data_IF_142102789949
#
_entry.id   IF_142102789949
#
_cell.length_a   1.000
_cell.length_b   1.000
_cell.length_c   1.000
_cell.angle_alpha   90.00
_cell.angle_beta   90.00
_cell.angle_gamma   90.00
#
_symmetry.space_group_name_H-M   'P 1'
#
loop_
_entity.id
_entity.type
_entity.pdbx_description
1 polymer ?
#
# COMPACT_ATOMS: atom_id res chain seq x y z
N UNK A 1 -20.24 20.81 -22.23
CA UNK A 1 -21.25 21.83 -21.18
C UNK A 1 -20.69 21.60 -19.96
N UNK A 2 -19.86 22.20 -19.33
CA UNK A 2 -19.89 22.12 -17.72
C UNK A 2 -20.56 22.45 -16.87
N UNK A 3 -21.31 21.36 -16.51
CA UNK A 3 -22.57 21.59 -15.86
C UNK A 3 -21.60 21.87 -14.11
N UNK A 4 -21.79 23.53 -13.81
CA UNK A 4 -22.00 24.35 -12.73
C UNK A 4 -22.48 23.94 -11.76
N UNK A 5 -22.57 23.22 -11.04
CA UNK A 5 -23.16 22.69 -9.69
C UNK A 5 -23.31 23.92 -8.70
N UNK A 6 -24.22 24.99 -8.50
CA UNK A 6 -24.65 26.27 -7.69
C UNK A 6 -25.03 25.06 -6.26
N UNK A 7 -24.99 24.56 -5.47
CA UNK A 7 -24.95 23.88 -3.76
C UNK A 7 -24.68 25.38 -3.20
N UNK A 8 -26.11 25.81 -2.54
CA UNK A 8 -26.10 27.06 -1.71
C UNK A 8 -25.16 26.81 -0.29
N UNK A 9 -24.07 27.90 -0.85
CA UNK A 9 -22.73 28.40 0.05
C UNK A 9 -22.90 28.27 1.54
N UNK A 10 -24.32 28.20 2.16
CA UNK A 10 -24.47 28.54 3.71
C UNK A 10 -24.26 27.50 4.52
N UNK A 11 -24.04 25.83 4.02
CA UNK A 11 -24.29 24.79 4.41
C UNK A 11 -23.05 23.89 4.60
N UNK A 12 -22.43 24.12 3.74
CA UNK A 12 -21.08 22.98 3.61
C UNK A 12 -19.71 23.87 3.42
N UNK A 13 -18.72 23.19 4.59
CA UNK A 13 -17.54 23.66 4.64
C UNK A 13 -17.19 22.27 3.43
N UNK A 14 -15.78 22.89 2.84
CA UNK A 14 -14.47 22.09 2.11
C UNK A 14 -13.46 21.54 2.79
N UNK A 15 -13.29 20.39 2.80
CA UNK A 15 -12.10 19.66 3.64
C UNK A 15 -11.47 19.27 2.97
N UNK A 16 -9.99 19.77 2.53
CA UNK A 16 -9.33 18.99 1.35
C UNK A 16 -8.66 18.23 2.27
N UNK A 17 -8.78 16.62 1.55
CA UNK A 17 -7.95 15.18 1.97
C UNK A 17 -6.83 14.79 0.78
N UNK A 18 -5.91 14.87 1.64
CA UNK A 18 -4.71 13.96 0.86
C UNK A 18 -4.06 12.47 1.28
N UNK A 19 -4.47 11.38 0.77
CA UNK A 19 -4.35 10.29 0.75
C UNK A 19 -2.66 10.21 0.10
N UNK A 20 -1.75 9.87 1.46
CA UNK A 20 -0.59 9.37 0.89
C UNK A 20 0.13 7.80 0.90
N UNK A 21 -0.26 7.31 -0.43
CA UNK A 21 0.13 6.29 -0.74
C UNK A 21 1.80 6.15 -1.24
N UNK A 22 2.13 5.23 -0.19
CA UNK A 22 3.18 5.45 0.38
C UNK A 22 3.81 3.59 0.24
N UNK A 23 5.13 3.52 -0.17
CA UNK A 23 5.89 2.35 0.01
C UNK A 23 6.50 2.08 1.61
N UNK A 24 6.09 1.87 2.43
CA UNK A 24 6.80 1.34 3.79
C UNK A 24 7.56 0.08 3.39
N UNK A 25 8.77 -0.01 3.94
CA UNK A 25 9.60 -1.32 4.33
C UNK A 25 9.50 -1.75 6.21
N UNK A 26 8.43 -3.00 5.93
CA UNK A 26 8.80 -3.51 7.23
C UNK A 26 9.55 -3.60 7.99
N UNK A 27 9.57 -3.22 9.66
CA UNK A 27 10.40 -3.14 10.33
C UNK A 27 11.35 -1.82 10.24
N UNK A 28 11.43 -1.15 8.82
CA UNK A 28 11.93 -0.18 8.99
C UNK A 28 11.48 1.11 9.56
N UNK A 29 11.60 1.30 10.78
CA UNK A 29 10.64 2.39 11.77
C UNK A 29 11.02 3.62 11.62
N UNK A 30 12.29 3.60 11.40
CA UNK A 30 13.12 4.97 11.00
C UNK A 30 13.05 5.68 9.78
N UNK A 31 13.54 4.67 9.07
CA UNK A 31 12.51 5.28 6.90
C UNK A 31 11.41 4.97 6.93
N UNK A 32 10.31 4.53 7.82
CA UNK A 32 8.40 5.05 7.44
C UNK A 32 8.58 6.00 8.15
N UNK A 33 9.54 6.59 8.97
CA UNK A 33 8.57 8.12 10.52
C UNK A 33 8.97 8.67 9.15
N UNK A 34 10.68 8.65 8.10
CA UNK A 34 10.84 9.75 7.34
C UNK A 34 10.11 9.83 6.43
N UNK A 35 9.72 9.08 5.83
CA UNK A 35 9.14 8.80 4.30
C UNK A 35 7.36 9.57 4.76
N UNK A 36 7.05 9.45 6.62
CA UNK A 36 5.59 9.87 6.66
C UNK A 36 5.85 11.36 6.91
N UNK A 37 7.00 11.91 7.74
CA UNK A 37 7.35 13.22 7.61
C UNK A 37 7.42 13.77 6.38
N UNK A 38 7.82 13.63 5.58
CA UNK A 38 7.94 13.99 4.22
C UNK A 38 6.61 14.59 3.17
N UNK A 39 5.51 12.94 3.53
CA UNK A 39 4.38 13.11 2.94
C UNK A 39 3.49 14.06 3.63
N UNK A 40 3.69 14.26 4.95
CA UNK A 40 3.03 15.18 5.93
C UNK A 40 3.20 17.08 5.06
N UNK A 41 4.82 17.10 4.99
CA UNK A 41 4.96 18.16 4.47
C UNK A 41 4.69 18.58 2.80
N UNK A 42 4.31 17.83 2.39
CA UNK A 42 3.82 17.53 0.88
C UNK A 42 2.61 17.97 1.12
N UNK A 43 1.84 17.36 1.70
CA UNK A 43 0.66 17.62 2.04
C UNK A 43 0.24 19.36 2.31
N UNK A 44 0.97 19.68 3.30
CA UNK A 44 0.96 21.33 3.75
C UNK A 44 1.09 21.83 2.54
N UNK A 45 2.14 21.80 1.39
CA UNK A 45 2.44 22.39 0.62
C UNK A 45 1.09 22.67 -0.34
N UNK A 46 0.19 21.54 -0.41
CA UNK A 46 -1.16 21.57 -0.90
C UNK A 46 -2.45 22.06 -0.14
N UNK A 47 -2.11 22.62 0.99
CA UNK A 47 -3.20 23.03 1.90
C UNK A 47 -4.32 21.84 2.41
N UNK A 48 -3.54 20.47 2.55
CA UNK A 48 -4.59 20.08 2.88
C UNK A 48 -5.20 19.97 4.18
N UNK A 49 -5.93 19.99 5.05
CA UNK A 49 -6.63 19.77 5.95
C UNK A 49 -6.35 18.01 7.18
N UNK A 50 -6.35 16.97 6.05
CA UNK A 50 -5.86 15.95 6.69
C UNK A 50 -5.29 15.41 5.87
N UNK A 51 -4.19 14.69 6.09
CA UNK A 51 -3.67 13.65 5.34
C UNK A 51 -3.26 11.91 6.05
N UNK A 52 -3.80 11.27 5.45
CA UNK A 52 -4.32 9.77 5.22
C UNK A 52 -2.64 8.72 4.93
N UNK A 53 -2.52 8.30 5.65
CA UNK A 53 -1.82 7.36 5.81
C UNK A 53 -2.01 6.40 5.41
N UNK A 54 -1.69 4.83 5.05
CA UNK A 54 -1.55 3.61 4.93
C UNK A 54 -1.88 2.66 6.26
N UNK A 55 -2.57 1.45 6.44
CA UNK A 55 -3.09 0.27 7.32
C UNK A 55 -1.30 0.13 7.78
N UNK A 56 -1.03 0.30 9.27
CA UNK A 56 0.12 0.15 9.61
C UNK A 56 1.97 0.49 8.94
N UNK A 57 1.28 1.85 8.69
CA UNK A 57 2.60 2.69 8.09
C UNK A 57 3.87 3.02 8.77
N UNK A 58 3.69 2.90 9.91
CA UNK A 58 4.77 3.13 10.96
C UNK A 58 5.75 1.78 10.94
N UNK A 59 5.17 0.59 10.81
CA UNK A 59 5.85 -0.51 10.80
C UNK A 59 6.29 -0.91 9.50
N UNK A 60 5.09 -0.82 8.58
CA UNK A 60 5.22 -1.75 7.10
C UNK A 60 4.06 -2.85 7.34
N UNK A 61 3.47 -3.58 6.14
CA UNK A 61 2.53 -4.52 6.15
C UNK A 61 3.25 -5.46 5.83
N UNK A 62 3.39 -7.01 5.63
CA UNK A 62 2.39 -7.33 7.47
C UNK A 62 3.60 -7.65 8.00
N UNK A 63 3.23 -7.11 9.50
CA UNK A 63 4.67 -7.07 10.25
C UNK A 63 5.16 -8.79 11.11
N UNK A 64 4.00 -9.77 11.04
CA UNK A 64 4.03 -10.97 11.36
C UNK A 64 4.93 -11.27 12.66
N UNK A 65 6.02 -11.93 12.99
CA UNK A 65 6.60 -12.59 13.96
C UNK A 65 7.62 -11.61 14.87
N UNK A 66 7.59 -10.14 13.74
CA UNK A 66 8.39 -8.97 14.74
C UNK A 66 7.17 -8.83 15.74
N UNK A 67 6.12 -8.51 15.74
CA UNK A 67 4.56 -7.85 17.08
C UNK A 67 4.96 -8.99 17.96
N UNK A 68 6.08 -10.16 17.98
CA UNK A 68 6.22 -10.87 19.23
C UNK A 68 7.45 -10.42 20.19
N UNK A 69 8.12 -9.30 19.65
CA UNK A 69 8.99 -9.04 20.16
C UNK A 69 8.54 -7.29 20.88
N UNK A 70 8.29 -7.76 22.11
CA UNK A 70 8.32 -6.25 22.52
C UNK A 70 8.66 -5.17 22.72
N UNK A 71 10.51 -5.16 22.36
CA UNK A 71 11.05 -4.10 21.68
C UNK A 71 10.53 -3.30 20.43
N UNK A 72 10.52 -4.25 19.75
CA UNK A 72 9.63 -3.50 18.27
C UNK A 72 8.33 -2.84 18.36
N UNK A 73 7.75 -3.46 19.39
CA UNK A 73 6.08 -2.52 19.34
C UNK A 73 6.46 -1.20 20.03
N UNK A 74 7.10 -1.70 21.39
CA UNK A 74 7.60 -0.19 22.40
C UNK A 74 8.47 0.75 21.12
N UNK A 75 9.06 0.36 20.15
CA UNK A 75 9.55 1.29 19.18
C UNK A 75 8.76 1.96 17.92
N UNK A 76 7.56 1.55 17.64
CA UNK A 76 6.72 1.29 16.97
C UNK A 76 5.11 2.85 17.79
N UNK A 77 5.76 2.63 19.05
CA UNK A 77 4.97 3.70 19.70
C UNK A 77 5.93 4.94 19.42
N UNK A 78 6.97 4.91 20.20
CA UNK A 78 7.75 5.50 20.36
C UNK A 78 8.02 6.41 18.95
N UNK A 79 8.14 5.71 17.97
CA UNK A 79 8.10 6.50 16.18
C UNK A 79 6.96 7.38 16.11
N UNK A 80 5.45 6.10 16.69
CA UNK A 80 4.48 7.45 16.53
C UNK A 80 4.35 8.56 17.12
N UNK A 81 5.05 8.49 18.52
CA UNK A 81 4.99 10.01 19.24
C UNK A 81 6.17 11.18 18.92
N UNK A 82 7.21 10.66 18.15
CA UNK A 82 7.96 11.04 17.21
C UNK A 82 7.38 12.22 16.23
N UNK A 83 6.53 11.15 15.18
CA UNK A 83 5.51 11.70 14.38
C UNK A 83 4.59 12.85 15.28
N UNK A 84 3.96 12.36 15.87
CA UNK A 84 2.58 13.53 16.45
C UNK A 84 3.32 14.46 16.66
N UNK A 85 4.36 15.01 17.19
CA UNK A 85 5.40 15.87 16.97
C UNK A 85 5.17 17.22 15.56
N UNK A 86 5.36 16.06 14.69
CA UNK A 86 5.51 16.66 13.46
C UNK A 86 4.23 17.23 12.76
N UNK A 87 3.54 16.58 12.99
CA UNK A 87 1.81 17.06 12.36
C UNK A 87 1.31 18.40 13.29
N UNK A 88 1.48 19.42 12.91
CA UNK A 88 1.64 20.72 12.60
C UNK A 88 0.75 21.87 11.46
N UNK A 89 -0.67 21.72 12.12
CA UNK A 89 -1.05 22.93 10.89
C UNK A 89 -2.04 21.98 9.87
N UNK A 90 -2.42 20.92 10.47
CA UNK A 90 -2.57 19.79 9.67
C UNK A 90 -3.21 18.90 10.43
N UNK A 91 -4.08 18.07 10.06
CA UNK A 91 -4.91 16.49 10.98
C UNK A 91 -4.03 15.58 10.30
N UNK A 92 -3.47 14.39 10.55
CA UNK A 92 -2.88 13.22 10.14
C UNK A 92 -3.84 12.14 10.67
N UNK A 93 -4.17 10.96 10.44
CA UNK A 93 -4.59 9.44 10.14
C UNK A 93 -3.48 8.87 9.71
N UNK A 94 -2.75 8.01 10.87
CA UNK A 94 -1.76 6.84 10.84
C UNK A 94 -2.07 5.92 11.19
N UNK A 95 -1.53 4.82 10.35
CA UNK A 95 -1.39 2.96 10.72
C UNK A 95 -0.66 3.09 11.88
N UNK A 96 -0.90 2.20 12.38
CA UNK A 96 0.00 1.95 13.57
C UNK A 96 -0.41 0.45 14.50
N UNK A 97 0.65 0.22 15.18
CA UNK A 97 0.70 -1.10 16.13
C UNK A 97 0.46 -0.67 17.12
N UNK A 98 -1.13 -0.54 18.49
CA UNK A 98 -1.71 0.01 19.57
C UNK A 98 -0.97 -1.42 20.65
N UNK A 99 -1.07 -0.88 21.38
CA UNK A 99 -0.77 -2.00 23.11
C UNK A 99 -1.50 -0.94 24.03
N UNK A 100 -2.92 -2.25 24.68
CA UNK A 100 -3.34 -1.77 26.09
C UNK A 100 -2.79 -2.11 27.12
N UNK A 101 -2.93 -1.61 28.64
CA UNK A 101 -2.11 -2.02 29.69
C UNK A 101 -2.14 -3.50 29.82
N UNK A 102 -3.38 -4.41 29.10
CA UNK A 102 -3.03 -5.88 29.18
C UNK A 102 -2.61 -6.58 28.65
N UNK A 103 -1.35 -5.53 27.78
CA UNK A 103 -0.09 -6.31 26.46
C UNK A 103 -1.02 -6.47 24.93
N UNK A 104 -2.12 -5.93 25.19
CA UNK A 104 -2.72 -6.50 23.77
C UNK A 104 -2.40 -5.96 22.81
N UNK A 105 -2.09 -6.30 21.52
CA UNK A 105 -1.77 -5.81 20.13
C UNK A 105 -2.93 -4.94 19.73
N UNK A 106 -3.25 -4.76 18.69
CA UNK A 106 -4.47 -3.90 17.93
C UNK A 106 -3.47 -3.35 17.14
N UNK A 107 -3.92 -3.75 15.47
CA UNK A 107 -4.07 -3.13 14.30
C UNK A 107 -4.66 -1.46 14.55
N UNK A 108 -4.41 -0.50 14.57
CA UNK A 108 -5.05 0.69 14.83
C UNK A 108 -4.71 1.67 13.78
N UNK A 109 -5.61 2.77 13.79
CA UNK A 109 -5.41 4.24 13.37
C UNK A 109 -5.13 5.45 14.19
N UNK A 110 -4.37 6.12 14.59
CA UNK A 110 -3.85 7.17 15.13
C UNK A 110 -4.58 8.65 14.38
N UNK A 111 -5.09 9.27 15.06
CA UNK A 111 -5.66 10.66 14.43
C UNK A 111 -5.16 11.25 15.47
N UNK A 112 -4.10 12.71 14.67
CA UNK A 112 -3.58 13.38 15.36
C UNK A 112 -3.90 14.52 14.76
N UNK A 113 -3.36 15.72 15.50
CA UNK A 113 -3.56 16.85 15.05
C UNK A 113 -2.72 17.81 16.23
N UNK A 114 -2.45 19.45 15.64
CA UNK A 114 -1.62 20.11 16.09
C UNK A 114 -0.19 19.26 17.54
N UNK A 115 0.53 18.31 17.02
CA UNK A 115 1.21 18.02 17.54
C UNK A 115 0.96 16.84 19.00
N UNK A 116 -0.09 16.89 18.86
CA UNK A 116 -1.27 15.80 19.77
C UNK A 116 -2.25 14.61 19.40
N UNK A 117 -1.92 13.95 19.85
CA UNK A 117 -2.69 11.97 19.92
C UNK A 117 -4.65 12.93 20.14
N UNK A 118 -5.46 12.84 18.77
CA UNK A 118 -6.59 13.10 19.51
C UNK A 118 -7.35 12.02 19.94
N UNK A 119 -7.44 10.50 19.48
CA UNK A 119 -7.49 9.25 19.56
C UNK A 119 -7.13 8.63 18.91
N UNK A 120 -7.46 7.22 19.10
CA UNK A 120 -7.24 5.92 18.17
C UNK A 120 -8.80 4.92 17.97
N UNK A 121 -8.39 5.18 16.88
CA UNK A 121 -9.40 4.02 15.96
C UNK A 121 -8.32 2.35 16.21
N UNK A 122 -9.09 1.58 16.45
CA UNK A 122 -8.86 -0.38 16.41
C UNK A 122 -9.73 -0.87 15.51
N UNK A 123 -8.68 -1.58 14.86
CA UNK A 123 -9.76 -2.41 13.92
C UNK A 123 -10.52 -3.36 14.66
N UNK A 124 -11.19 -3.44 13.73
CA UNK A 124 -12.52 -4.62 14.60
C UNK A 124 -12.77 -6.07 13.39
N UNK A 125 -12.49 -6.02 12.69
CA UNK A 125 -12.78 -7.00 11.66
C UNK A 125 -11.43 -7.73 11.02
N UNK A 126 -10.75 -8.41 11.68
CA UNK A 126 -9.47 -8.79 11.18
C UNK A 126 -9.81 -10.25 10.45
N UNK A 127 -9.21 -10.26 9.29
CA UNK A 127 -9.38 -11.35 8.34
C UNK A 127 -8.01 -12.03 8.66
N UNK A 128 -8.43 -13.81 8.79
CA UNK A 128 -7.67 -14.45 8.92
C UNK A 128 -8.23 -16.14 7.76
N UNK A 129 -7.90 -15.26 6.47
CA UNK A 129 -8.18 -16.25 5.30
C UNK A 129 -7.15 -15.80 4.20
N UNK A 130 -6.87 -16.80 3.16
CA UNK A 130 -5.50 -16.20 2.19
C UNK A 130 -4.36 -15.89 3.01
N UNK A 131 -4.14 -14.87 2.18
CA UNK A 131 -2.67 -14.46 3.44
C UNK A 131 -3.00 -13.72 3.99
N UNK A 132 -3.92 -13.41 5.22
CA UNK A 132 -3.89 -12.92 6.06
C UNK A 132 -3.78 -13.73 7.07
N UNK A 133 -3.29 -13.72 8.33
CA UNK A 133 -3.28 -14.01 10.02
C UNK A 133 -3.37 -13.43 10.98
N UNK A 134 -3.95 -12.32 10.83
CA UNK A 134 -4.09 -11.08 11.45
C UNK A 134 -4.84 -11.56 13.39
N UNK A 135 -5.33 -12.33 13.25
CA UNK A 135 -6.14 -13.29 14.59
C UNK A 135 -4.89 -13.48 15.46
N UNK A 136 -4.00 -13.83 15.02
CA UNK A 136 -2.30 -14.17 15.54
C UNK A 136 -1.87 -13.56 16.57
N UNK A 137 -1.92 -12.13 15.62
CA UNK A 137 -1.30 -10.98 16.32
C UNK A 137 -2.54 -9.93 17.03
N UNK A 138 -3.14 -9.67 16.41
CA UNK A 138 -3.77 -8.82 16.91
C UNK A 138 -5.31 -9.17 17.68
N UNK A 139 -5.73 -8.52 18.84
CA UNK A 139 -7.08 -8.44 19.34
C UNK A 139 -7.95 -7.50 18.59
N UNK A 140 -8.90 -8.05 18.58
CA UNK A 140 -10.26 -6.73 17.73
C UNK A 140 -10.72 -5.82 18.64
N UNK A 141 -10.61 -4.75 18.26
CA UNK A 141 -11.27 -3.42 18.99
C UNK A 141 -12.54 -3.39 19.19
N UNK A 142 -13.27 -2.87 19.59
CA UNK A 142 -14.88 -2.26 20.04
C UNK A 142 -15.00 -1.28 19.86
N UNK A 143 -14.19 -0.26 19.78
CA UNK A 143 -14.46 1.01 19.61
C UNK A 143 -15.65 1.61 18.33
N UNK A 144 -16.65 2.05 18.58
CA UNK A 144 -17.15 2.70 16.94
C UNK A 144 -17.31 4.45 17.35
N UNK A 145 -16.04 5.13 17.37
CA UNK A 145 -15.45 6.49 17.80
C UNK A 145 -15.52 7.36 16.05
N UNK A 146 -16.07 8.36 16.43
CA UNK A 146 -15.97 9.36 14.99
C UNK A 146 -15.35 10.18 15.82
N UNK A 147 -14.75 11.03 14.78
CA UNK A 147 -13.72 12.09 15.21
C UNK A 147 -14.35 13.41 14.64
N UNK A 148 -14.32 14.76 15.54
CA UNK A 148 -14.28 15.76 14.77
C UNK A 148 -13.12 16.91 14.45
N UNK A 149 -13.13 17.35 13.69
CA UNK A 149 -12.36 18.30 12.93
C UNK A 149 -12.57 19.70 12.08
N UNK A 150 -12.84 20.71 13.30
CA UNK A 150 -14.04 21.96 12.52
C UNK A 150 -15.06 22.18 12.47
N UNK A 151 -15.72 21.59 12.90
CA UNK A 151 -16.78 21.23 13.04
C UNK A 151 -17.53 19.86 11.77
N UNK A 152 -16.32 19.56 11.47
CA UNK A 152 -16.83 18.19 10.17
C UNK A 152 -16.83 17.10 10.97
N UNK A 153 -17.63 16.21 11.38
CA UNK A 153 -17.45 14.48 11.79
C UNK A 153 -17.08 13.89 10.55
N UNK A 154 -16.02 12.95 11.29
CA UNK A 154 -15.24 11.60 9.79
C UNK A 154 -15.16 10.53 11.17
N UNK A 155 -15.54 9.39 10.10
CA UNK A 155 -15.57 7.81 10.48
C UNK A 155 -14.09 7.53 10.35
N UNK A 156 -13.05 6.63 11.11
CA UNK A 156 -12.07 5.93 10.47
C UNK A 156 -12.27 4.32 10.71
N UNK A 157 -11.81 3.36 9.15
CA UNK A 157 -12.01 2.49 9.28
C UNK A 157 -10.68 1.85 8.95
N UNK A 158 -10.35 0.44 9.03
CA UNK A 158 -9.21 0.07 9.00
C UNK A 158 -9.30 -1.61 8.10
N UNK A 159 -8.71 -1.38 6.23
CA UNK A 159 -8.97 -2.44 5.39
C UNK A 159 -10.15 -3.67 5.99
N UNK A 160 -10.27 -4.39 6.05
CA UNK A 160 -11.46 -5.26 6.29
C UNK A 160 -13.05 -4.38 6.87
N UNK A 161 -12.88 -3.55 7.54
CA UNK A 161 -13.67 -3.18 8.47
C UNK A 161 -15.24 -2.56 7.05
N UNK A 162 -14.51 -1.76 6.18
CA UNK A 162 -14.83 -1.56 5.21
C UNK A 162 -15.94 -2.38 4.33
N UNK A 163 -15.01 -4.43 4.24
CA UNK A 163 -15.90 -4.95 3.43
C UNK A 163 -16.80 -5.78 3.99
N UNK A 164 -16.53 -5.93 5.54
CA UNK A 164 -18.04 -6.62 6.06
C UNK A 164 -19.15 -5.63 6.18
N UNK A 165 -20.44 -6.15 5.73
CA UNK A 165 -21.65 -5.51 5.82
C UNK A 165 -21.91 -5.50 7.21
N UNK A 166 -22.73 -4.63 7.64
CA UNK A 166 -23.43 -4.11 9.22
C UNK A 166 -22.13 -3.85 10.06
N UNK A 167 -20.93 -3.91 9.49
CA UNK A 167 -19.46 -3.24 10.66
C UNK A 167 -19.56 -2.13 11.17
N UNK A 168 -18.55 -1.27 11.73
CA UNK A 168 -18.04 -0.40 12.37
C UNK A 168 -18.72 0.88 11.27
N UNK A 169 -18.48 0.82 10.16
CA UNK A 169 -19.09 2.40 9.05
C UNK A 169 -20.34 2.51 9.13
N UNK A 170 -20.75 1.79 9.50
CA UNK A 170 -22.50 1.89 9.36
C UNK A 170 -22.69 2.59 10.64
N UNK A 171 -22.16 2.48 12.23
CA UNK A 171 -22.66 3.18 12.99
C UNK A 171 -21.66 4.17 13.30
N UNK A 172 -20.42 4.18 12.53
CA UNK A 172 -19.85 5.44 12.59
C UNK A 172 -20.42 6.85 11.86
N UNK A 173 -21.61 6.54 10.45
CA UNK A 173 -22.31 7.43 9.92
C UNK A 173 -23.44 7.46 10.61
N UNK A 174 -24.05 6.98 11.58
CA UNK A 174 -25.51 6.91 12.72
C UNK A 174 -24.81 7.91 13.32
N UNK A 175 -23.69 7.86 14.22
CA UNK A 175 -22.69 8.76 15.15
C UNK A 175 -22.60 10.33 14.34
N UNK A 176 -22.95 10.39 13.15
CA UNK A 176 -22.82 11.67 12.74
C UNK A 176 -21.86 11.67 11.11
N UNK A 177 -20.73 10.79 11.00
CA UNK A 177 -19.80 10.90 10.17
C UNK A 177 -20.56 11.09 8.97
N UNK A 178 -20.16 12.10 7.80
CA UNK A 178 -20.57 12.11 6.50
C UNK A 178 -19.51 11.89 5.68
N UNK A 179 -18.43 11.78 5.95
CA UNK A 179 -16.93 11.10 5.82
C UNK A 179 -16.52 9.98 6.59
N UNK A 180 -16.12 9.10 5.49
CA UNK A 180 -15.55 8.17 6.03
C UNK A 180 -14.12 7.58 5.30
N UNK A 181 -13.37 7.97 6.53
CA UNK A 181 -11.69 7.29 5.95
C UNK A 181 -11.28 5.67 6.38
N UNK A 182 -11.29 4.88 5.05
CA UNK A 182 -10.56 3.85 5.24
C UNK A 182 -8.79 3.80 4.94
N UNK A 183 -8.31 3.17 5.84
CA UNK A 183 -6.52 3.07 5.63
C UNK A 183 -6.48 1.58 5.09
N UNK A 184 -6.08 1.18 4.49
CA UNK A 184 -5.86 -0.26 3.76
C UNK A 184 -4.47 -0.63 3.60
N UNK A 185 -3.85 -1.74 3.62
CA UNK A 185 -2.75 -2.76 3.48
C UNK A 185 -3.68 -3.60 2.45
N UNK A 186 -4.41 -3.47 1.74
CA UNK A 186 -5.35 -4.49 0.58
C UNK A 186 -4.45 -4.74 -0.82
N UNK A 187 -3.76 -6.70 -0.59
CA UNK A 187 -2.78 -7.07 -1.58
C UNK A 187 -3.37 -6.64 -2.89
N UNK A 188 -2.58 -6.54 -4.19
CA UNK A 188 -2.77 -6.91 -5.47
C UNK A 188 -3.31 -8.51 -5.76
N UNK A 189 -4.48 -8.82 -6.59
CA UNK A 189 -4.70 -10.23 -7.10
C UNK A 189 -6.00 -9.88 -8.20
N UNK A 190 -5.52 -10.23 -9.47
CA UNK A 190 -6.55 -10.26 -10.85
C UNK A 190 -7.82 -9.93 -10.57
N UNK A 191 -8.25 -8.81 -10.94
CA UNK A 191 -9.07 -8.26 -10.79
C UNK A 191 -9.91 -7.94 -9.37
N UNK A 192 -8.97 -7.48 -8.54
CA UNK A 192 -9.06 -7.03 -7.27
C UNK A 192 -9.99 -5.43 -7.00
N UNK A 193 -8.87 -5.08 -8.23
CA UNK A 193 -8.94 -3.49 -8.20
C UNK A 193 -10.68 -3.16 -8.45
N UNK A 194 -11.06 -3.77 -9.25
CA UNK A 194 -12.64 -3.87 -9.84
C UNK A 194 -13.79 -4.03 -8.67
N UNK A 195 -13.32 -5.14 -8.01
CA UNK A 195 -14.15 -5.53 -6.51
C UNK A 195 -13.78 -4.71 -5.74
N UNK A 196 -12.94 -4.06 -5.50
CA UNK A 196 -12.59 -2.59 -4.00
C UNK A 196 -13.78 -1.68 -5.09
N UNK A 197 -13.33 -0.87 -6.17
CA UNK A 197 -14.14 -0.18 -6.61
C UNK A 197 -15.57 0.24 -6.16
N UNK A 198 -15.97 -1.38 -7.06
CA UNK A 198 -17.38 -1.79 -7.15
C UNK A 198 -18.35 -1.87 -5.35
N UNK A 199 -17.23 -2.36 -4.12
CA UNK A 199 -17.82 -2.37 -3.04
C UNK A 199 -18.07 -1.02 -2.63
N UNK A 200 -16.71 0.01 -2.89
CA UNK A 200 -16.98 1.11 -2.30
C UNK A 200 -17.58 2.09 -3.10
N UNK A 201 -18.07 1.59 -4.51
CA UNK A 201 -19.23 2.99 -4.64
C UNK A 201 -20.26 2.73 -3.76
N UNK A 202 -20.83 0.92 -3.69
CA UNK A 202 -21.98 0.13 -3.00
C UNK A 202 -22.20 0.86 -1.69
N UNK A 203 -20.98 1.56 -0.72
CA UNK A 203 -21.03 1.57 0.66
C UNK A 203 -20.96 3.08 0.89
N UNK A 204 -20.73 4.01 -0.56
CA UNK A 204 -21.05 5.35 -0.54
C UNK A 204 -22.32 5.63 -0.78
N UNK A 205 -22.67 4.82 -1.48
CA UNK A 205 -24.30 4.98 -2.06
C UNK A 205 -25.20 4.63 -1.31
N UNK A 206 -25.01 3.53 -0.01
CA UNK A 206 -26.04 3.04 0.90
C UNK A 206 -25.39 3.49 2.10
N UNK A 207 -24.60 4.67 2.49
CA UNK A 207 -24.18 5.61 3.85
C UNK A 207 -24.19 6.64 3.82
N UNK A 208 -24.24 7.03 1.98
CA UNK A 208 -24.88 8.50 1.68
C UNK A 208 -23.64 9.64 2.26
N UNK A 209 -22.41 8.62 2.51
CA UNK A 209 -21.14 9.78 2.84
C UNK A 209 -20.06 9.26 2.21
N UNK A 210 -19.52 10.43 1.94
CA UNK A 210 -17.92 10.22 0.50
C UNK A 210 -16.88 9.22 1.64
N UNK A 211 -16.47 8.42 0.86
CA UNK A 211 -15.15 7.55 1.11
C UNK A 211 -14.12 7.88 0.53
N UNK A 212 -12.78 8.52 1.49
CA UNK A 212 -11.56 8.24 1.32
C UNK A 212 -10.63 6.95 1.37
N UNK A 213 -10.35 6.21 0.39
CA UNK A 213 -9.75 5.13 1.01
C UNK A 213 -7.90 5.18 0.66
N UNK A 214 -7.38 5.25 1.36
CA UNK A 214 -5.94 5.12 1.16
C UNK A 214 -5.20 3.87 1.25
N UNK A 215 -4.59 3.32 0.01
CA UNK A 215 -4.48 2.12 0.08
C UNK A 215 -2.51 1.92 -0.05
N UNK A 216 -2.10 1.12 0.35
CA UNK A 216 -0.59 0.83 0.44
C UNK A 216 0.18 1.11 -0.67
N UNK A 217 0.83 0.89 -1.35
CA UNK A 217 1.59 0.36 -2.51
C UNK A 217 2.89 -0.16 -1.85
N UNK A 218 3.60 -0.88 -3.27
CA UNK A 218 4.74 -1.58 -2.84
C UNK A 218 4.76 -3.23 -2.90
N UNK A 219 6.18 -4.17 -2.73
CA UNK A 219 6.11 -4.83 -2.78
C UNK A 219 6.54 -5.26 -1.18
N UNK A 220 6.34 -6.67 -0.49
CA UNK A 220 7.12 -7.47 0.62
C UNK A 220 6.81 -9.16 0.11
N UNK A 221 8.01 -9.85 0.58
CA UNK A 221 7.98 -11.04 -0.25
C UNK A 221 7.39 -11.35 -1.00
N UNK A 222 5.70 -11.98 -0.64
CA UNK A 222 5.13 -12.67 -2.03
C UNK A 222 4.16 -12.31 -2.05
N UNK A 223 3.62 -10.71 -1.09
CA UNK A 223 2.47 -9.68 -1.75
C UNK A 223 2.94 -8.67 -2.22
N UNK A 224 2.02 -8.41 -3.33
CA UNK A 224 2.37 -6.57 -3.86
C UNK A 224 1.17 -6.03 -3.67
N UNK A 225 1.60 -4.19 -3.40
CA UNK A 225 0.41 -3.77 -3.07
C UNK A 225 0.34 -3.23 -3.97
N UNK A 226 -1.13 -2.69 -4.66
CA UNK A 226 -1.44 -1.86 -6.14
C UNK A 226 -1.56 -0.03 -5.83
N UNK A 227 -1.61 -0.11 -4.76
CA UNK A 227 -2.24 1.50 -4.33
C UNK A 227 -3.66 1.90 -4.77
N UNK A 228 -3.80 2.07 -5.41
CA UNK A 228 -5.34 2.93 -5.98
C UNK A 228 -5.91 3.47 -5.26
N UNK A 229 -5.54 4.32 -4.09
CA UNK A 229 -6.01 5.30 -3.23
C UNK A 229 -7.03 6.35 -3.89
N UNK A 230 -8.10 6.68 -3.54
CA UNK A 230 -9.18 6.92 -4.30
C UNK A 230 -10.36 7.62 -3.20
N UNK A 231 -11.10 8.81 -3.90
CA UNK A 231 -11.45 9.27 -2.88
C UNK A 231 -13.31 9.34 -4.31
N UNK A 232 -14.42 8.50 -3.13
CA UNK A 232 -15.73 8.65 -3.75
C UNK A 232 -16.87 9.26 -2.96
N UNK A 233 -17.89 9.91 -4.42
CA UNK A 233 -18.62 10.43 -3.45
C UNK A 233 -19.68 9.68 -3.08
N UNK A 234 -20.96 10.28 -2.57
CA UNK A 234 -21.94 9.97 -2.05
C UNK A 234 -22.91 9.11 -2.61
N UNK A 235 -22.66 9.68 -4.35
CA UNK A 235 -23.84 8.84 -5.31
C UNK A 235 -22.80 7.76 -6.12
N UNK A 236 -21.19 7.56 -5.52
CA UNK A 236 -20.45 6.76 -6.39
C UNK A 236 -19.89 6.56 -7.27
N UNK A 237 -19.40 8.03 -7.29
CA UNK A 237 -19.00 8.38 -8.47
C UNK A 237 -17.42 8.86 -7.82
N UNK A 238 -16.31 8.39 -8.31
CA UNK A 238 -15.00 8.49 -8.47
C UNK A 238 -14.28 9.80 -8.65
N UNK A 239 -13.93 10.94 -7.72
CA UNK A 239 -12.71 11.98 -7.68
C UNK A 239 -11.77 12.12 -7.85
N UNK A 240 -11.55 11.31 -7.22
CA UNK A 240 -10.04 10.98 -7.44
C UNK A 240 -9.16 9.93 -7.29
N UNK A 241 -8.71 9.53 -8.11
CA UNK A 241 -7.56 8.37 -8.03
C UNK A 241 -6.08 8.33 -8.26
N UNK A 242 -5.25 7.86 -7.78
CA UNK A 242 -4.26 7.91 -7.75
C UNK A 242 -3.38 6.34 -8.68
N UNK A 243 -1.68 6.66 -8.71
CA UNK A 243 -1.69 6.28 -9.56
C UNK A 243 -1.72 4.68 -9.40
N UNK A 244 -1.89 3.71 -9.66
CA UNK A 244 -1.50 2.13 -9.95
C UNK A 244 0.04 1.53 -9.32
N UNK A 245 1.17 1.15 -8.72
CA UNK A 245 1.70 0.76 -8.68
C UNK A 245 2.70 1.93 -8.03
N UNK A 246 2.59 2.72 -7.95
CA UNK A 246 3.86 3.89 -7.91
C UNK A 246 2.79 4.70 -6.35
N UNK A 247 4.09 5.32 -5.43
CA UNK A 247 4.13 6.16 -4.37
C UNK A 247 3.21 7.34 -5.10
N UNK A 248 2.64 7.58 -4.10
CA UNK A 248 1.31 9.46 -4.64
C UNK A 248 1.13 9.58 -3.78
N UNK A 249 0.24 10.87 -3.94
CA UNK A 249 -0.06 11.34 -3.00
C UNK A 249 -1.39 12.22 -3.88
N UNK A 250 -2.35 11.86 -3.11
CA UNK A 250 -4.02 11.86 -3.93
C UNK A 250 -4.41 12.92 -3.19
N UNK A 251 -5.04 14.44 -4.25
CA UNK A 251 -5.30 15.78 -3.15
C UNK A 251 -6.98 15.68 -3.43
N UNK A 252 -7.61 15.87 -2.88
CA UNK A 252 -9.32 15.84 -3.18
C UNK A 252 -10.04 16.46 -2.33
N UNK A 253 -10.95 17.82 -2.68
CA UNK A 253 -11.85 18.68 -1.86
C UNK A 253 -13.07 18.39 -1.74
N UNK A 254 -13.58 17.58 -0.55
CA UNK A 254 -14.43 16.84 0.16
C UNK A 254 -15.64 17.76 0.50
N UNK A 255 -16.43 18.56 -0.26
CA UNK A 255 -17.80 18.70 0.99
C UNK A 255 -18.41 18.38 1.81
N UNK A 256 -18.46 18.76 2.94
CA UNK A 256 -18.88 17.86 3.76
C UNK A 256 -19.54 18.84 5.21
N UNK A 257 -20.77 18.50 5.69
CA UNK A 257 -21.97 18.75 6.68
C UNK A 257 -20.95 19.96 7.65
N UNK A 258 -21.16 21.19 7.93
CA UNK A 258 -20.95 21.67 8.96
C UNK A 258 -21.90 21.74 10.38
N UNK A 259 -21.80 21.78 11.34
CA UNK A 259 -22.41 22.02 12.48
C UNK A 259 -23.47 20.74 13.32
N UNK A 260 -22.65 19.23 12.58
CA UNK A 260 -23.26 18.05 13.46
C UNK A 260 -23.01 18.01 14.97
N UNK A 261 -23.50 18.48 15.91
CA UNK A 261 -22.84 18.12 16.85
C UNK A 261 -23.09 16.43 17.17
N UNK A 262 -22.09 15.59 17.84
CA UNK A 262 -22.39 14.31 18.09
C UNK A 262 -21.90 14.27 19.43
N UNK A 263 -22.57 14.04 20.54
CA UNK A 263 -21.70 13.47 21.92
C UNK A 263 -20.97 12.01 22.03
N UNK A 264 -20.90 11.34 20.63
CA UNK A 264 -19.70 10.19 21.03
C UNK A 264 -18.48 10.92 19.76
N UNK A 265 -18.11 11.94 19.23
CA UNK A 265 -17.52 12.77 18.54
C UNK A 265 -15.96 12.97 19.61
N UNK A 266 -15.00 12.49 19.44
CA UNK A 266 -14.00 13.10 19.90
C UNK A 266 -13.44 14.40 18.60
N UNK A 267 -13.44 15.09 19.78
CA UNK A 267 -13.37 16.28 19.32
C UNK A 267 -11.48 16.65 19.00
N UNK A 268 -10.96 16.93 17.60
CA UNK A 268 -9.51 17.33 17.81
C UNK A 268 -9.63 19.02 17.69
N UNK A 269 -8.57 19.45 17.96
CA UNK A 269 -8.14 20.81 18.02
C UNK A 269 -8.59 21.73 17.12
N UNK A 270 -9.09 22.26 17.14
CA UNK A 270 -9.48 23.63 16.18
C UNK A 270 -8.63 23.84 15.29
N UNK A 271 -8.86 22.87 14.14
CA UNK A 271 -8.08 23.17 12.87
C UNK A 271 -7.97 24.38 12.01
N UNK A 272 -6.60 24.92 11.28
CA UNK A 272 -7.32 25.93 10.49
C UNK A 272 -7.40 25.93 9.06
N UNK A 273 -9.23 26.08 9.25
CA UNK A 273 -9.52 25.42 7.88
C UNK A 273 -9.24 27.14 6.75
N UNK A 274 -8.67 26.65 6.04
CA UNK A 274 -8.62 27.71 5.01
C UNK A 274 -9.63 28.05 3.99
N UNK A 275 -10.62 28.97 4.32
CA UNK A 275 -11.55 29.04 3.89
C UNK A 275 -11.76 29.55 2.46
N UNK A 276 -10.52 30.03 2.02
CA UNK A 276 -10.17 30.73 0.85
C UNK A 276 -8.97 29.77 0.26
N UNK A 277 -9.35 29.03 -0.78
CA UNK A 277 -8.30 28.44 -1.65
C UNK A 277 -9.29 27.63 -2.99
N UNK A 278 -8.32 27.78 -4.25
CA UNK A 278 -8.48 27.35 -5.13
C UNK A 278 -8.94 25.65 -5.10
N UNK A 279 -10.46 25.52 -6.09
CA UNK A 279 -9.51 24.05 -5.97
C UNK A 279 -9.28 22.96 -6.25
N UNK A 280 -9.26 22.45 -5.42
CA UNK A 280 -8.26 20.96 -6.15
C UNK A 280 -8.17 20.48 -7.28
N UNK A 281 -7.24 20.23 -8.23
CA UNK A 281 -7.54 20.06 -9.68
C UNK A 281 -8.11 17.98 -9.27
N UNK A 282 -9.01 17.48 -9.38
CA UNK A 282 -9.39 16.12 -8.95
C UNK A 282 -8.73 15.79 -10.51
N UNK A 283 -7.89 14.38 -9.97
CA UNK A 283 -7.09 13.87 -10.52
C UNK A 283 -7.60 12.36 -10.57
N UNK A 284 -8.26 12.14 -11.79
CA UNK A 284 -8.12 10.52 -12.05
C UNK A 284 -6.89 9.61 -12.80
N UNK A 285 -6.38 8.89 -12.23
CA UNK A 285 -5.34 8.07 -13.23
C UNK A 285 -5.95 7.33 -14.25
N UNK A 286 -5.60 7.05 -15.40
CA UNK A 286 -6.26 5.95 -15.81
C UNK A 286 -5.60 4.36 -15.08
N UNK A 287 -6.11 3.32 -15.15
CA UNK A 287 -6.00 2.21 -14.24
C UNK A 287 -4.89 1.26 -15.11
N UNK A 288 -4.63 1.41 -16.40
CA UNK A 288 -3.87 0.66 -17.17
C UNK A 288 -5.05 -0.76 -17.77
N UNK A 289 -4.74 -1.59 -18.71
CA UNK A 289 -4.74 -2.45 -19.12
C UNK A 289 -4.95 -3.77 -17.80
N UNK A 290 -5.42 -5.04 -17.96
CA UNK A 290 -5.22 -5.95 -16.99
C UNK A 290 -3.89 -6.49 -17.53
N UNK A 291 -3.54 -6.46 -18.62
CA UNK A 291 -2.03 -7.14 -18.63
C UNK A 291 -0.90 -6.24 -18.42
N UNK A 292 -1.14 -4.90 -18.16
CA UNK A 292 -0.33 -4.07 -17.88
C UNK A 292 0.01 -3.78 -16.07
N UNK A 293 -1.29 -4.10 -15.26
CA UNK A 293 -1.19 -4.35 -14.29
C UNK A 293 -0.50 -5.85 -13.77
N UNK A 294 -0.73 -6.62 -14.51
CA UNK A 294 0.13 -8.06 -14.12
C UNK A 294 1.55 -7.66 -14.35
N UNK A 295 1.81 -7.04 -15.21
CA UNK A 295 3.38 -6.81 -15.47
C UNK A 295 4.08 -6.26 -14.44
N UNK A 296 3.12 -4.53 -14.10
CA UNK A 296 3.81 -3.87 -12.93
C UNK A 296 3.62 -4.50 -12.05
N UNK A 297 2.57 -5.36 -11.74
CA UNK A 297 3.29 -6.01 -10.23
C UNK A 297 4.15 -6.94 -9.94
N UNK A 298 4.35 -7.77 -10.89
CA UNK A 298 5.92 -8.52 -11.27
C UNK A 298 6.63 -7.65 -10.80
N UNK A 299 6.70 -6.57 -11.77
CA UNK A 299 8.14 -5.40 -11.94
C UNK A 299 8.16 -4.88 -10.56
N UNK A 300 7.33 -4.45 -10.17
CA UNK A 300 6.96 -3.57 -8.36
C UNK A 300 7.80 -4.84 -7.38
N UNK A 301 7.10 -5.86 -7.51
CA UNK A 301 7.26 -6.95 -6.48
C UNK A 301 8.95 -7.65 -6.28
N UNK A 302 9.49 -7.54 -7.72
CA UNK A 302 10.86 -7.95 -7.68
C UNK A 302 11.51 -6.99 -7.39
N UNK A 303 11.41 -5.64 -7.87
CA UNK A 303 12.01 -4.21 -7.39
C UNK A 303 12.50 -4.36 -5.51
N UNK A 304 10.85 -4.23 -5.07
CA UNK A 304 11.16 -4.23 -3.93
C UNK A 304 11.77 -5.05 -2.88
N UNK A 305 11.45 -6.36 -3.50
CA UNK A 305 12.53 -7.70 -3.06
C UNK A 305 13.88 -7.08 -2.73
N UNK A 306 14.35 -6.85 -4.32
CA UNK A 306 15.98 -6.78 -4.64
C UNK A 306 16.20 -5.44 -3.46
N UNK A 307 15.63 -4.69 -3.38
CA UNK A 307 15.85 -3.00 -2.79
C UNK A 307 16.10 -3.27 -1.14
N UNK A 308 14.27 -4.05 -1.10
CA UNK A 308 14.55 -4.04 0.70
C UNK A 308 15.18 -4.96 0.94
N UNK A 309 15.43 -6.04 0.99
CA UNK A 309 16.39 -6.77 1.29
C UNK A 309 18.27 -6.70 1.16
N UNK A 310 18.62 -5.09 0.64
CA UNK A 310 20.04 -4.62 0.00
C UNK A 310 20.23 -5.11 -1.06
N UNK A 311 19.70 -5.86 -1.85
CA UNK A 311 20.97 -6.21 -3.31
C UNK A 311 20.51 -5.27 -3.67
N UNK A 312 22.15 -5.02 -4.38
CA UNK A 312 21.98 -4.34 -5.66
C UNK A 312 22.16 -4.91 -7.08
N UNK A 313 22.44 -6.11 -7.19
CA UNK A 313 22.84 -6.81 -9.04
C UNK A 313 21.89 -8.08 -8.78
N UNK A 314 21.29 -8.34 -9.78
CA UNK A 314 20.73 -9.85 -10.15
C UNK A 314 21.35 -10.60 -11.31
N UNK A 315 21.71 -12.39 -10.94
CA UNK A 315 22.10 -12.94 -12.02
C UNK A 315 21.06 -13.99 -12.46
N UNK A 316 20.85 -14.01 -13.40
CA UNK A 316 19.63 -14.66 -14.22
C UNK A 316 20.04 -16.33 -15.05
N UNK A 317 19.61 -16.83 -15.04
CA UNK A 317 19.90 -18.00 -15.98
C UNK A 317 19.33 -17.93 -17.19
N UNK A 318 19.94 -17.84 -18.35
CA UNK A 318 19.09 -17.29 -19.62
C UNK A 318 19.67 -18.95 -20.31
N UNK A 319 18.45 -19.37 -20.61
CA UNK A 319 18.23 -20.37 -21.01
C UNK A 319 18.22 -20.31 -22.73
N UNK A 320 17.58 -19.49 -23.37
CA UNK A 320 16.75 -18.80 -24.48
C UNK A 320 15.52 -19.09 -24.71
N UNK A 321 15.31 -19.62 -23.70
CA UNK A 321 13.75 -20.05 -23.41
C UNK A 321 12.61 -18.51 -23.31
N UNK A 322 11.62 -18.56 -23.79
CA UNK A 322 10.34 -17.82 -23.28
C UNK A 322 10.33 -16.92 -21.51
N UNK A 323 10.67 -18.30 -20.58
CA UNK A 323 10.52 -17.54 -19.20
C UNK A 323 11.51 -17.35 -18.82
N UNK A 324 12.61 -17.69 -19.32
CA UNK A 324 14.03 -17.11 -18.78
C UNK A 324 13.76 -15.82 -19.20
N UNK A 325 13.71 -15.30 -20.52
CA UNK A 325 13.32 -13.95 -21.47
C UNK A 325 12.76 -13.26 -20.82
N UNK A 326 11.31 -13.46 -20.09
CA UNK A 326 10.61 -12.76 -19.51
C UNK A 326 10.97 -12.48 -18.37
N UNK A 327 11.83 -13.02 -17.58
CA UNK A 327 12.08 -12.90 -15.86
C UNK A 327 13.12 -11.82 -16.21
N UNK A 328 14.01 -11.80 -17.49
CA UNK A 328 15.31 -10.73 -17.71
C UNK A 328 14.59 -9.63 -17.91
N UNK A 329 13.27 -9.28 -18.37
CA UNK A 329 12.78 -8.29 -19.11
C UNK A 329 12.45 -7.58 -17.92
N UNK A 330 11.62 -8.08 -17.05
CA UNK A 330 10.85 -8.16 -15.23
C UNK A 330 11.86 -7.14 -14.87
N UNK A 331 13.07 -8.20 -14.38
CA UNK A 331 14.27 -7.43 -13.70
C UNK A 331 14.66 -6.16 -14.10
N UNK A 332 15.12 -6.08 -15.63
CA UNK A 332 15.49 -5.39 -15.79
C UNK A 332 14.86 -4.12 -15.91
N UNK A 333 13.00 -4.12 -15.93
CA UNK A 333 12.79 -2.96 -15.48
C UNK A 333 12.19 -2.63 -13.73
N UNK A 334 12.73 -3.69 -13.06
CA UNK A 334 12.62 -3.41 -12.20
C UNK A 334 13.57 -2.96 -11.39
N UNK A 335 14.99 -3.13 -11.55
CA UNK A 335 16.26 -2.77 -10.80
C UNK A 335 17.06 -1.75 -11.91
N UNK A 336 17.01 -2.00 -13.38
CA UNK A 336 18.14 -1.10 -14.21
C UNK A 336 18.97 -2.04 -14.78
N UNK A 337 19.21 -2.10 -16.20
CA UNK A 337 19.92 -2.92 -16.98
C UNK A 337 21.36 -3.35 -16.34
N UNK A 338 22.08 -2.06 -15.80
CA UNK A 338 23.49 -2.03 -15.59
C UNK A 338 23.54 -2.99 -13.98
N UNK A 339 22.61 -3.30 -13.50
CA UNK A 339 22.53 -4.29 -11.85
C UNK A 339 21.84 -5.44 -12.55
N UNK A 340 21.56 -5.63 -14.18
CA UNK A 340 21.56 -7.32 -14.39
C UNK A 340 22.38 -8.25 -15.21
N UNK A 341 22.67 -9.27 -14.88
CA UNK A 341 23.82 -10.13 -15.51
C UNK A 341 23.09 -11.57 -16.19
N UNK A 342 22.86 -11.14 -17.16
CA UNK A 342 22.67 -13.01 -18.25
C UNK A 342 23.76 -14.21 -18.05
N UNK A 343 23.31 -14.97 -17.34
CA UNK A 343 24.30 -15.92 -17.34
C UNK A 343 23.53 -17.22 -18.25
N UNK A 344 24.26 -17.88 -19.39
CA UNK A 344 24.36 -18.94 -20.14
C UNK A 344 24.74 -19.86 -20.04
N UNK A 345 24.60 -21.13 -19.26
CA UNK A 345 24.78 -22.48 -19.41
C UNK A 345 24.79 -23.49 -20.19
N UNK A 346 25.52 -23.34 -20.89
CA UNK A 346 25.47 -24.71 -22.46
C UNK A 346 25.89 -25.92 -21.90
N UNK A 347 25.42 -27.01 -21.97
CA UNK A 347 25.82 -28.49 -22.24
C UNK A 347 25.89 -29.24 -23.76
N UNK A 348 26.22 -30.37 -23.64
CA UNK A 348 25.91 -31.11 -25.45
C UNK A 348 24.93 -30.70 -25.84
N UNK A 349 23.53 -30.88 -24.73
CA UNK A 349 22.53 -30.83 -25.38
C UNK A 349 21.68 -29.33 -25.60
N UNK A 350 22.56 -27.99 -25.60
CA UNK A 350 21.91 -26.98 -25.86
C UNK A 350 22.22 -26.38 -27.36
N UNK A 351 21.05 -26.74 -28.16
CA UNK A 351 21.34 -26.12 -29.30
C UNK A 351 21.71 -24.96 -30.02
N UNK A 352 22.38 -25.10 -30.73
CA UNK A 352 23.31 -23.64 -31.08
C UNK A 352 22.05 -22.33 -31.63
N UNK A 353 20.82 -22.60 -31.84
CA UNK A 353 19.71 -21.85 -31.97
C UNK A 353 19.44 -21.27 -30.57
N UNK A 354 18.93 -21.99 -29.54
CA UNK A 354 18.69 -21.41 -28.30
C UNK A 354 20.04 -20.61 -27.37
N UNK A 355 21.25 -21.11 -27.72
CA UNK A 355 22.35 -20.69 -27.61
C UNK A 355 22.29 -18.48 -27.97
N UNK A 356 22.21 -19.17 -29.53
CA UNK A 356 22.38 -18.00 -29.99
C UNK A 356 20.79 -16.33 -29.67
N UNK A 357 19.83 -17.27 -29.25
CA UNK A 357 18.42 -16.67 -28.66
C UNK A 357 18.87 -15.70 -27.15
N UNK A 358 19.44 -16.73 -25.96
CA UNK A 358 19.77 -16.27 -24.72
C UNK A 358 20.76 -14.54 -25.31
N UNK A 359 22.03 -15.16 -25.94
CA UNK A 359 23.13 -13.81 -26.26
C UNK A 359 22.17 -12.53 -26.94
N UNK A 360 21.09 -12.74 -28.19
CA UNK A 360 20.45 -12.02 -28.72
C UNK A 360 19.75 -11.41 -27.58
N UNK A 361 18.69 -11.77 -26.73
CA UNK A 361 18.10 -10.91 -25.76
C UNK A 361 19.01 -10.07 -25.03
N UNK A 362 19.84 -10.79 -24.24
CA UNK A 362 20.81 -9.99 -23.30
C UNK A 362 21.96 -8.54 -23.96
N UNK A 363 21.66 -8.56 -25.33
CA UNK A 363 22.07 -7.45 -26.09
C UNK A 363 21.30 -6.78 -26.76
N UNK A 364 19.77 -6.93 -26.65
CA UNK A 364 18.72 -5.94 -27.36
C UNK A 364 18.13 -5.35 -25.73
N UNK A 365 18.75 -6.37 -24.42
CA UNK A 365 17.89 -5.65 -22.81
C UNK A 365 19.15 -5.02 -22.89
N UNK A 366 20.53 -4.85 -23.36
CA UNK A 366 21.72 -4.40 -23.01
C UNK A 366 21.91 -4.79 -21.61
N UNK A 367 21.71 -5.47 -21.06
CA UNK A 367 22.96 -6.52 -20.24
C UNK A 367 24.02 -6.68 -20.23
N UNK A 368 25.09 -7.43 -19.23
CA UNK A 368 26.08 -8.15 -19.21
C UNK A 368 25.47 -9.52 -19.29
N UNK A 369 26.04 -10.26 -19.70
CA UNK A 369 26.05 -11.18 -20.23
C UNK A 369 27.57 -12.39 -20.38
N UNK A 370 27.39 -13.20 -19.66
CA UNK A 370 28.13 -14.32 -19.56
C UNK A 370 27.84 -15.55 -20.40
N UNK A 371 28.81 -16.51 -20.69
CA UNK A 371 28.69 -18.03 -20.72
C UNK A 371 29.52 -18.85 -20.21
N UNK A 372 29.20 -19.64 -19.52
CA UNK A 372 29.70 -20.99 -18.55
C UNK A 372 29.22 -22.46 -19.08
N UNK A 373 30.55 -22.49 -19.84
CA UNK A 373 29.71 -23.88 -20.86
C UNK A 373 29.83 -25.10 -19.01
N UNK A 374 29.01 -25.99 -18.85
CA UNK A 374 28.73 -26.59 -17.72
C UNK A 374 29.02 -28.30 -17.55
N UNK A 375 29.88 -28.21 -18.99
CA UNK A 375 30.29 -29.70 -19.63
C UNK A 375 31.02 -30.51 -19.12
N UNK A 376 31.89 -30.15 -18.29
CA UNK A 376 33.11 -30.74 -17.34
C UNK A 376 32.03 -30.74 -16.23
N UNK A 377 31.41 -29.75 -15.59
CA UNK A 377 30.75 -30.71 -14.17
C UNK A 377 30.17 -31.79 -14.69
N UNK A 378 29.25 -31.90 -15.76
CA UNK A 378 28.35 -32.92 -16.11
C UNK A 378 29.16 -33.82 -16.20
N UNK A 379 30.06 -33.89 -17.01
CA UNK A 379 31.20 -35.28 -16.99
C UNK A 379 31.70 -35.78 -15.79
N UNK A 380 32.03 -34.95 -14.90
CA UNK A 380 32.35 -35.49 -13.36
C UNK A 380 31.27 -35.85 -12.67
N UNK A 381 29.96 -35.27 -12.77
CA UNK A 381 28.55 -35.88 -12.27
C UNK A 381 28.53 -37.63 -12.65
N UNK A 382 28.12 -37.60 -14.14
CA UNK A 382 27.98 -38.52 -14.84
C UNK A 382 29.22 -40.21 -13.92
N UNK A 383 30.77 -39.54 -14.18
CA UNK A 383 31.54 -40.82 -13.67
C UNK A 383 30.90 -40.96 -12.53
N UNK A 384 30.55 -40.32 -11.70
CA UNK A 384 30.29 -40.54 -10.05
C UNK A 384 29.30 -41.60 -10.07
N UNK A 385 28.19 -40.94 -10.47
CA UNK A 385 26.76 -41.76 -10.55
C UNK A 385 27.34 -43.03 -11.39
N UNK A 386 28.01 -43.30 -12.27
CA UNK A 386 28.40 -44.91 -13.22
C UNK A 386 28.71 -45.30 -12.11
N UNK A 387 29.87 -45.27 -11.29
CA UNK A 387 30.81 -45.61 -9.98
C UNK A 387 29.56 -46.18 -8.78
N UNK A 388 28.17 -45.63 -8.94
CA UNK A 388 27.20 -46.04 -8.18
C UNK A 388 25.84 -47.25 -8.29
N UNK A 389 25.84 -46.63 -10.10
CA UNK A 389 24.73 -47.14 -10.64
C UNK A 389 24.78 -48.08 -11.80
N UNK A 390 26.41 -48.09 -11.96
CA UNK A 390 26.93 -48.88 -13.15
C UNK A 390 26.05 -48.33 -14.80
N UNK A 391 26.47 -49.32 -15.54
CA UNK A 391 25.91 -48.82 -16.82
C UNK A 391 24.60 -48.63 -17.13
N UNK A 392 23.77 -49.08 -16.18
CA UNK A 392 21.88 -48.89 -15.97
C UNK A 392 21.42 -46.81 -16.19
N UNK A 393 22.28 -46.60 -15.83
CA UNK A 393 22.47 -45.34 -15.27
C UNK A 393 22.21 -43.82 -16.27
N UNK A 394 22.14 -44.52 -17.38
CA UNK A 394 22.06 -43.51 -19.04
C UNK A 394 21.64 -44.18 -19.91
N UNK A 395 20.46 -44.73 -19.51
CA UNK A 395 19.48 -45.73 -20.77
C UNK A 395 18.34 -44.06 -20.96
#
# INVERSE_FOLDING_TARGET
MLTTYHLPLTTYGMLRIALAQINPTVGDLPGNRRKIVEYIQRARVKDADVVVFPELAVCGYPPEDLLLKEHFVRDNIKSLNLLAREVKGIAAVIGFVDIDKDKRLYNAAAVISDGRRGGVYRKKELPNYGVFDEKRYFTQGDDNIVFALGGHVFGVTICEDIWIEGSVYQKQVRNGADLLINISSSPYDVGKLKKRQELLRKRARATKAFICYANLVGGQDELVFDGGSMVIDPRGKVLAFGKPFEEDLVIADVPVKSGKKTSKAVVLAKGVFHQTRAPAAARVVPEGTALERIYNALVLGTRDYVLKNQFRDCLIGLSGGIDSSLVAAIAVDAIGKENVTGVSMPSRFTSAGTRGDARRLAQNLGIKFQEVPIEKMFEAYLAQLQEIFGEQAFG
#
